data_IF_356245618742
#
_entry.id   IF_356245618742
#
_cell.length_a   1.000
_cell.length_b   1.000
_cell.length_c   1.000
_cell.angle_alpha   90.00
_cell.angle_beta   90.00
_cell.angle_gamma   90.00
#
_symmetry.space_group_name_H-M   'P 1'
#
loop_
_entity.id
_entity.type
_entity.pdbx_description
1 polymer ?
#
# COMPACT_ATOMS: atom_id res chain seq x y z
N UNK A 1 -28.41 -6.58 -13.76
CA UNK A 1 -28.98 -7.18 -11.87
C UNK A 1 -28.81 -8.45 -12.01
N UNK A 2 -28.16 -8.82 -11.18
CA UNK A 2 -27.79 -11.00 -10.80
C UNK A 2 -27.52 -10.57 -9.27
N UNK A 3 -28.19 -10.13 -8.51
CA UNK A 3 -27.86 -10.87 -6.85
C UNK A 3 -27.71 -12.18 -6.49
N UNK A 4 -27.06 -12.29 -5.95
CA UNK A 4 -27.09 -13.66 -5.10
C UNK A 4 -25.98 -13.60 -4.17
N UNK A 5 -26.10 -13.10 -2.92
CA UNK A 5 -26.07 -13.21 -1.48
C UNK A 5 -24.66 -13.92 -1.03
N UNK A 6 -23.90 -13.68 0.09
CA UNK A 6 -22.71 -13.51 1.05
C UNK A 6 -22.07 -14.77 1.71
N UNK A 7 -21.20 -14.96 1.73
CA UNK A 7 -20.18 -15.90 2.34
C UNK A 7 -20.21 -15.99 4.00
N UNK A 8 -20.41 -17.07 4.95
CA UNK A 8 -20.48 -16.62 6.26
C UNK A 8 -18.91 -16.37 7.11
N UNK A 9 -19.18 -16.20 8.04
CA UNK A 9 -17.98 -15.84 8.66
C UNK A 9 -17.48 -16.91 9.87
N UNK A 10 -16.55 -17.78 10.18
CA UNK A 10 -16.39 -18.51 11.16
C UNK A 10 -15.75 -17.89 12.16
N UNK A 11 -16.13 -18.43 13.23
CA UNK A 11 -15.62 -17.70 14.56
C UNK A 11 -15.11 -19.25 15.27
N UNK A 12 -14.13 -18.73 15.73
CA UNK A 12 -13.54 -19.38 17.43
C UNK A 12 -13.01 -20.37 17.38
N UNK A 13 -11.61 -20.39 17.73
CA UNK A 13 -11.19 -21.42 19.21
C UNK A 13 -9.72 -20.95 19.67
N UNK A 14 -10.50 -21.01 20.94
CA UNK A 14 -9.51 -20.75 22.14
C UNK A 14 -7.92 -21.78 22.10
N UNK A 15 -7.40 -21.10 23.19
CA UNK A 15 -6.19 -21.68 24.01
C UNK A 15 -4.72 -20.85 23.92
N UNK A 16 -4.37 -20.61 24.95
CA UNK A 16 -4.67 -21.18 26.84
C UNK A 16 -3.23 -20.02 26.89
N UNK A 17 -2.77 -20.53 28.23
CA UNK A 17 -1.89 -19.76 29.33
C UNK A 17 -0.59 -20.25 28.70
N UNK A 18 0.75 -19.11 28.84
CA UNK A 18 2.08 -20.05 29.20
C UNK A 18 2.67 -18.31 29.62
N UNK A 19 2.53 -17.86 30.75
CA UNK A 19 3.52 -17.01 31.39
C UNK A 19 4.65 -17.81 31.96
N UNK A 20 6.08 -17.08 31.39
CA UNK A 20 7.25 -17.53 32.16
C UNK A 20 8.17 -16.46 32.21
N UNK A 21 8.48 -16.23 32.85
CA UNK A 21 9.54 -15.01 32.96
C UNK A 21 11.12 -15.29 32.84
N UNK A 22 11.93 -14.51 32.47
CA UNK A 22 13.51 -14.44 33.33
C UNK A 22 14.47 -12.97 32.87
N UNK A 23 15.00 -12.70 33.61
CA UNK A 23 15.36 -11.75 34.22
C UNK A 23 16.59 -11.20 33.60
N UNK A 24 16.81 -9.63 33.31
CA UNK A 24 18.01 -8.44 33.94
C UNK A 24 19.12 -9.02 33.09
N UNK A 25 19.57 -7.76 32.41
CA UNK A 25 20.95 -7.31 32.92
C UNK A 25 21.07 -5.84 31.78
N UNK A 26 21.50 -5.10 33.00
CA UNK A 26 21.63 -3.60 31.97
C UNK A 26 23.33 -3.68 32.16
N UNK A 27 23.81 -2.82 31.63
CA UNK A 27 25.00 -1.66 31.33
C UNK A 27 25.96 -2.55 30.44
N UNK A 28 26.92 -1.43 30.36
CA UNK A 28 27.36 0.12 30.24
C UNK A 28 27.63 0.75 28.84
N UNK A 29 27.69 2.21 29.05
CA UNK A 29 27.93 3.30 28.10
C UNK A 29 29.11 3.47 28.43
N UNK A 30 30.28 3.40 27.86
CA UNK A 30 31.42 3.96 27.38
C UNK A 30 31.58 4.85 26.20
N UNK A 31 31.92 6.34 26.70
CA UNK A 31 32.41 7.42 25.61
C UNK A 31 33.44 7.07 26.01
N UNK A 32 34.05 8.02 24.31
CA UNK A 32 35.48 8.66 23.97
C UNK A 32 35.55 7.67 22.65
N UNK A 33 36.37 8.21 21.66
CA UNK A 33 36.94 9.35 20.93
C UNK A 33 37.95 9.66 19.82
N UNK A 34 37.29 10.31 18.98
CA UNK A 34 37.81 10.39 17.48
C UNK A 34 39.34 10.15 16.98
N UNK A 35 39.63 9.51 15.99
CA UNK A 35 40.52 10.82 15.32
C UNK A 35 39.65 11.19 13.74
N UNK A 36 39.29 12.44 13.30
CA UNK A 36 39.15 13.23 12.57
C UNK A 36 40.42 12.96 11.11
N UNK A 37 39.98 12.65 9.59
CA UNK A 37 40.44 13.31 8.54
C UNK A 37 39.30 12.42 7.77
N UNK A 38 39.55 13.03 6.38
CA UNK A 38 39.50 14.24 5.91
C UNK A 38 38.33 14.75 5.04
N UNK A 39 37.41 15.82 4.91
CA UNK A 39 36.16 16.24 4.19
C UNK A 39 36.71 15.97 2.75
N UNK A 40 36.01 14.87 1.89
CA UNK A 40 36.00 14.52 0.52
C UNK A 40 34.86 15.91 0.31
N UNK A 41 35.28 16.86 -0.38
CA UNK A 41 34.77 17.97 -1.21
C UNK A 41 33.25 17.08 -2.23
N UNK A 42 32.26 17.11 -2.13
CA UNK A 42 31.39 17.35 -2.67
C UNK A 42 31.92 17.90 -4.24
N UNK A 43 32.12 16.91 -5.02
CA UNK A 43 32.24 16.78 -6.64
C UNK A 43 31.16 17.33 -7.33
N UNK A 44 30.34 18.61 -6.88
CA UNK A 44 29.25 18.51 -8.01
C UNK A 44 29.48 18.42 -9.49
N UNK A 45 28.30 17.03 -9.89
CA UNK A 45 28.76 16.37 -11.01
C UNK A 45 28.16 17.63 -11.79
N UNK A 46 29.03 18.21 -12.65
CA UNK A 46 28.68 19.56 -13.54
C UNK A 46 27.57 18.62 -14.60
N UNK A 47 26.50 19.91 -14.96
CA UNK A 47 25.31 19.07 -16.27
C UNK A 47 26.38 18.97 -17.56
N UNK A 48 26.52 17.38 -17.84
CA UNK A 48 27.18 17.46 -18.94
C UNK A 48 26.58 17.94 -20.47
N UNK A 49 26.86 18.62 -21.39
CA UNK A 49 26.49 19.44 -21.89
C UNK A 49 25.30 18.79 -23.23
N UNK A 50 23.93 19.05 -23.20
CA UNK A 50 23.12 18.92 -23.96
C UNK A 50 23.88 19.13 -25.15
N UNK A 51 24.22 18.52 -25.82
CA UNK A 51 24.32 19.07 -27.45
C UNK A 51 25.53 18.30 -28.03
N UNK A 52 24.94 17.12 -28.95
CA UNK A 52 26.15 16.58 -29.94
C UNK A 52 25.24 15.01 -31.22
N UNK A 53 23.93 14.96 -30.35
CA UNK A 53 23.65 13.63 -31.32
C UNK A 53 22.38 14.02 -32.35
N UNK A 54 22.15 15.02 -32.37
CA UNK A 54 21.89 15.74 -33.72
C UNK A 54 22.47 15.69 -34.87
N UNK A 55 23.53 15.33 -34.74
CA UNK A 55 24.28 15.51 -35.97
C UNK A 55 24.67 14.01 -36.94
N UNK A 56 24.20 12.91 -36.04
CA UNK A 56 24.90 11.64 -36.76
C UNK A 56 23.56 11.16 -37.16
N UNK A 57 22.27 11.56 -37.00
CA UNK A 57 20.85 11.22 -37.68
C UNK A 57 20.82 11.58 -39.18
N UNK A 58 21.76 12.52 -39.23
CA UNK A 58 21.32 12.97 -40.71
C UNK A 58 22.23 12.45 -41.86
N UNK A 59 23.78 11.76 -41.12
CA UNK A 59 24.36 10.89 -42.02
C UNK A 59 23.84 9.47 -42.69
N UNK A 60 23.28 8.88 -41.74
CA UNK A 60 22.68 7.66 -42.04
C UNK A 60 21.45 7.68 -42.46
N UNK A 61 20.28 8.66 -42.90
CA UNK A 61 19.64 8.76 -43.97
C UNK A 61 19.95 9.58 -45.42
N UNK A 62 21.00 9.71 -45.54
CA UNK A 62 21.70 10.05 -46.75
C UNK A 62 21.77 8.95 -47.93
N UNK A 63 22.20 7.97 -47.24
CA UNK A 63 22.70 6.59 -47.65
C UNK A 63 21.63 5.14 -48.32
N UNK A 64 20.40 5.76 -48.15
CA UNK A 64 19.02 4.91 -48.54
C UNK A 64 18.44 5.65 -50.02
N UNK A 65 19.05 6.61 -50.55
CA UNK A 65 18.94 7.72 -51.58
C UNK A 65 19.19 7.41 -52.59
N UNK A 66 20.12 6.64 -53.44
CA UNK A 66 21.04 6.75 -54.38
C UNK A 66 21.56 5.21 -54.72
N UNK A 67 20.72 4.98 -55.23
CA UNK A 67 21.01 2.88 -55.48
C UNK A 67 19.60 2.89 -56.48
N UNK A 68 20.02 3.68 -57.30
CA UNK A 68 19.37 3.40 -58.54
C UNK A 68 20.68 2.46 -59.83
N UNK A 69 21.15 1.22 -59.41
CA UNK A 69 21.13 0.65 -60.33
C UNK A 69 20.84 0.46 -61.65
N UNK A 70 20.63 1.57 -62.56
CA UNK A 70 20.47 1.17 -63.97
C UNK A 70 20.45 0.31 -64.53
N UNK A 71 19.49 -0.47 -64.72
CA UNK A 71 19.58 -2.19 -65.68
C UNK A 71 19.57 -1.63 -67.14
N UNK A 72 20.82 -0.32 -67.52
CA UNK A 72 21.03 -0.32 -68.82
C UNK A 72 20.91 -1.77 -69.90
N UNK A 73 20.10 -2.30 -70.89
CA UNK A 73 20.35 -3.52 -71.56
C UNK A 73 22.07 -2.93 -72.19
N UNK A 74 22.90 -2.83 -72.03
CA UNK A 74 23.96 -3.12 -72.65
C UNK A 74 23.46 -4.22 -73.73
N UNK A 75 22.67 -3.80 -74.97
CA UNK A 75 22.76 -4.44 -76.60
C UNK A 75 23.86 -4.11 -77.27
N UNK A 76 25.40 -4.62 -76.87
CA UNK A 76 26.40 -4.14 -77.84
C UNK A 76 25.89 -4.83 -79.23
N UNK A 77 25.76 -3.88 -80.58
CA UNK A 77 25.39 -4.76 -81.69
C UNK A 77 26.94 -5.44 -82.03
N UNK A 78 27.06 -6.87 -82.13
CA UNK A 78 27.86 -7.60 -82.77
C UNK A 78 27.74 -7.77 -84.21
N UNK A 79 28.51 -6.88 -84.58
CA UNK A 79 28.66 -6.96 -86.57
C UNK A 79 28.76 -7.89 -86.64
N UNK A 80 28.00 -9.03 -87.67
CA UNK A 80 27.51 -10.05 -88.32
C UNK A 80 29.22 -10.57 -88.94
N UNK A 81 29.80 -11.22 -88.49
CA UNK A 81 30.22 -12.08 -89.07
C UNK A 81 30.01 -13.55 -89.87
N UNK A 82 29.33 -13.61 -91.01
CA UNK A 82 29.49 -14.82 -91.24
C UNK A 82 30.27 -15.92 -91.08
N UNK A 83 30.40 -16.88 -89.78
CA UNK A 83 30.89 -17.98 -90.11
C UNK A 83 30.50 -19.36 -90.96
N UNK A 84 31.21 -19.72 -92.33
CA UNK A 84 30.53 -21.07 -92.93
C UNK A 84 30.03 -22.26 -91.92
N UNK A 85 28.63 -22.77 -92.39
CA UNK A 85 27.86 -23.94 -91.77
C UNK A 85 29.55 -25.06 -91.77
N UNK A 86 30.09 -24.89 -90.22
CA UNK A 86 30.95 -25.92 -90.32
C UNK A 86 29.88 -26.82 -89.17
N UNK A 87 29.79 -28.34 -90.10
CA UNK A 87 28.65 -29.40 -89.50
C UNK A 87 30.08 -29.76 -88.42
N UNK A 88 29.55 -29.25 -87.19
CA UNK A 88 30.37 -29.92 -85.73
C UNK A 88 29.48 -30.90 -85.38
N UNK A 89 29.33 -32.22 -85.49
CA UNK A 89 28.74 -33.23 -84.98
C UNK A 89 28.98 -33.08 -83.44
N UNK A 90 28.05 -32.38 -82.58
CA UNK A 90 28.33 -32.49 -81.02
C UNK A 90 28.13 -33.75 -80.55
N UNK A 91 29.15 -35.20 -80.31
CA UNK A 91 28.84 -35.83 -79.51
C UNK A 91 27.72 -36.16 -78.39
N UNK A 92 26.54 -37.01 -78.67
CA UNK A 92 25.31 -37.10 -77.98
C UNK A 92 26.25 -37.10 -76.16
N UNK A 93 27.28 -37.47 -76.01
CA UNK A 93 27.96 -37.18 -74.47
C UNK A 93 27.70 -36.17 -73.57
N UNK A 94 27.93 -34.57 -74.51
CA UNK A 94 28.04 -33.58 -74.24
C UNK A 94 27.06 -33.04 -74.05
N UNK A 95 25.56 -33.36 -74.55
CA UNK A 95 24.32 -32.89 -74.70
C UNK A 95 23.94 -33.53 -73.21
N UNK A 96 24.16 -34.73 -72.97
CA UNK A 96 23.72 -35.37 -71.76
C UNK A 96 24.33 -34.71 -70.45
N UNK A 97 25.80 -34.38 -70.60
CA UNK A 97 26.35 -33.55 -69.58
C UNK A 97 25.68 -32.06 -69.23
N UNK A 98 25.71 -31.31 -70.03
CA UNK A 98 25.07 -30.21 -69.81
C UNK A 98 23.11 -30.34 -69.21
N UNK A 99 22.68 -31.27 -69.70
CA UNK A 99 20.99 -31.55 -69.03
C UNK A 99 21.28 -32.04 -67.62
N UNK A 100 22.73 -32.84 -67.60
CA UNK A 100 23.06 -32.53 -65.76
C UNK A 100 23.15 -31.75 -65.01
N UNK A 101 23.77 -30.83 -65.67
CA UNK A 101 24.40 -29.44 -65.15
C UNK A 101 22.78 -28.69 -65.25
N UNK A 102 21.95 -28.89 -65.97
CA UNK A 102 21.32 -27.89 -65.54
C UNK A 102 19.81 -28.17 -64.75
N UNK A 103 20.17 -30.08 -64.27
CA UNK A 103 18.80 -30.53 -63.61
C UNK A 103 19.69 -30.45 -61.77
N UNK A 104 21.22 -30.03 -61.89
CA UNK A 104 21.78 -29.97 -61.03
C UNK A 104 21.50 -28.08 -60.23
N UNK A 105 21.71 -27.69 -61.46
CA UNK A 105 21.40 -25.74 -61.08
C UNK A 105 19.97 -25.90 -60.93
N UNK A 106 19.15 -26.40 -61.35
CA UNK A 106 17.91 -26.29 -60.65
C UNK A 106 17.30 -26.59 -59.88
N UNK A 107 18.23 -27.71 -59.26
CA UNK A 107 18.01 -28.51 -57.67
C UNK A 107 18.54 -27.89 -57.23
N UNK A 108 19.70 -27.02 -57.29
CA UNK A 108 20.64 -25.55 -56.23
C UNK A 108 19.44 -24.14 -56.00
N UNK A 109 18.61 -23.88 -57.40
CA UNK A 109 17.82 -22.93 -57.21
C UNK A 109 16.39 -23.39 -56.33
N UNK A 110 15.90 -24.81 -56.61
CA UNK A 110 14.71 -24.64 -55.67
C UNK A 110 15.25 -25.19 -54.13
N UNK A 111 16.55 -25.13 -53.89
CA UNK A 111 17.01 -25.11 -52.26
C UNK A 111 16.86 -24.19 -51.70
N UNK A 112 17.81 -22.99 -52.80
CA UNK A 112 18.30 -21.47 -52.45
C UNK A 112 16.35 -20.57 -52.03
N UNK A 113 15.64 -21.14 -53.23
CA UNK A 113 14.00 -20.57 -52.95
C UNK A 113 13.57 -21.26 -51.53
N UNK A 114 14.21 -22.38 -51.12
CA UNK A 114 13.43 -22.92 -49.58
C UNK A 114 14.22 -22.20 -48.64
N UNK A 115 15.59 -21.56 -48.69
CA UNK A 115 16.40 -20.99 -47.72
C UNK A 115 15.69 -19.42 -47.23
N UNK A 116 15.56 -19.18 -48.80
CA UNK A 116 14.05 -17.70 -48.47
C UNK A 116 13.69 -17.65 -47.82
N UNK A 117 12.54 -18.46 -47.93
CA UNK A 117 11.74 -18.86 -47.06
C UNK A 117 11.99 -18.72 -45.80
N UNK A 118 12.90 -19.80 -45.42
CA UNK A 118 13.22 -20.10 -43.37
C UNK A 118 13.83 -18.91 -43.73
N UNK A 119 14.69 -17.62 -43.97
CA UNK A 119 15.58 -16.58 -43.78
C UNK A 119 14.46 -15.55 -43.53
N UNK A 120 12.85 -15.36 -44.81
CA UNK A 120 11.84 -14.77 -44.61
C UNK A 120 11.27 -15.17 -43.10
N UNK A 121 10.96 -16.54 -42.84
CA UNK A 121 10.42 -16.97 -41.16
C UNK A 121 10.41 -16.26 -40.40
N UNK A 122 12.61 -16.62 -40.18
CA UNK A 122 12.88 -16.28 -39.04
C UNK A 122 13.38 -14.49 -38.78
N UNK A 123 13.27 -14.11 -39.97
CA UNK A 123 13.18 -12.91 -39.74
C UNK A 123 11.97 -12.03 -39.07
N UNK A 124 10.81 -12.81 -39.36
CA UNK A 124 9.76 -12.49 -38.80
C UNK A 124 9.28 -13.08 -36.96
N UNK A 125 10.32 -13.98 -37.03
CA UNK A 125 10.14 -14.20 -35.38
C UNK A 125 11.51 -13.02 -34.97
N UNK A 126 12.27 -13.14 -35.66
CA UNK A 126 13.24 -12.16 -34.50
C UNK A 126 12.72 -10.82 -34.48
N UNK A 127 11.80 -10.39 -35.92
CA UNK A 127 10.77 -9.05 -35.03
C UNK A 127 9.56 -9.15 -33.82
N UNK A 128 9.04 -10.87 -34.17
CA UNK A 128 8.11 -10.77 -33.17
C UNK A 128 8.95 -10.67 -31.55
N UNK A 129 10.24 -11.34 -31.59
CA UNK A 129 10.63 -11.30 -30.14
C UNK A 129 11.17 -10.02 -29.96
N UNK A 130 11.33 -8.90 -30.27
CA UNK A 130 12.08 -7.70 -30.45
C UNK A 130 10.69 -7.16 -30.03
N UNK A 131 10.15 -6.80 -30.76
CA UNK A 131 8.57 -6.33 -30.14
C UNK A 131 8.54 -6.66 -28.35
N UNK A 132 8.28 -8.03 -28.33
CA UNK A 132 8.38 -8.75 -27.09
C UNK A 132 9.12 -8.65 -26.08
N UNK A 133 10.77 -8.01 -26.53
CA UNK A 133 11.39 -7.71 -25.58
C UNK A 133 11.09 -6.19 -25.30
N UNK A 134 10.30 -5.54 -26.12
CA UNK A 134 10.26 -3.96 -26.11
C UNK A 134 9.02 -4.13 -24.77
N UNK A 135 8.24 -4.79 -25.17
CA UNK A 135 6.92 -4.85 -24.25
C UNK A 135 7.00 -5.45 -22.81
N UNK A 136 8.57 -6.37 -22.68
CA UNK A 136 9.22 -6.45 -20.84
C UNK A 136 9.88 -5.41 -20.62
N UNK A 137 10.71 -4.54 -21.18
CA UNK A 137 11.48 -3.69 -20.85
C UNK A 137 10.48 -2.64 -20.30
N UNK A 138 9.57 -2.22 -21.27
CA UNK A 138 8.39 -1.21 -20.27
C UNK A 138 7.68 -2.16 -19.31
N UNK A 139 7.29 -3.30 -19.14
CA UNK A 139 7.20 -3.98 -17.85
C UNK A 139 7.62 -3.66 -16.35
N UNK A 140 9.15 -4.18 -16.82
CA UNK A 140 10.23 -4.08 -16.27
C UNK A 140 10.47 -2.44 -15.42
N UNK A 141 10.58 -1.92 -16.10
CA UNK A 141 10.56 -0.33 -16.01
C UNK A 141 9.39 -0.12 -14.99
N UNK A 142 8.18 -0.38 -15.27
CA UNK A 142 7.16 0.09 -14.39
C UNK A 142 6.96 -1.14 -12.90
N UNK A 143 7.63 -1.78 -12.79
CA UNK A 143 7.73 -2.53 -11.81
C UNK A 143 8.98 -1.99 -10.59
N UNK A 144 9.89 -1.62 -11.75
CA UNK A 144 10.96 -0.99 -10.87
C UNK A 144 10.66 0.50 -10.33
N UNK A 145 10.31 1.58 -10.93
CA UNK A 145 8.89 2.65 -10.62
C UNK A 145 8.00 2.19 -9.03
N UNK A 146 7.41 1.00 -9.46
CA UNK A 146 6.92 0.62 -8.43
C UNK A 146 7.25 0.03 -7.22
N UNK A 147 8.25 -0.69 -6.95
CA UNK A 147 9.25 -1.33 -6.26
C UNK A 147 9.49 -0.03 -5.28
N UNK A 148 10.72 0.95 -5.87
CA UNK A 148 10.91 2.08 -5.36
C UNK A 148 10.23 2.75 -4.68
N UNK A 149 8.54 3.14 -4.95
CA UNK A 149 7.98 3.83 -4.79
C UNK A 149 7.21 2.90 -3.09
N UNK A 150 7.58 1.68 -3.08
CA UNK A 150 6.85 0.94 -2.10
C UNK A 150 7.88 0.98 -1.27
N UNK A 151 9.00 0.76 -1.25
CA UNK A 151 10.29 1.22 -1.00
C UNK A 151 10.25 2.31 0.67
N UNK A 152 10.03 3.28 -0.87
CA UNK A 152 9.82 4.63 -0.03
C UNK A 152 8.72 4.73 0.91
N UNK A 153 7.59 4.25 0.46
CA UNK A 153 6.97 4.31 1.72
C UNK A 153 6.54 3.20 3.10
N UNK A 154 7.47 2.31 2.24
CA UNK A 154 8.04 1.28 4.02
C UNK A 154 8.99 1.87 4.75
N UNK A 155 9.87 2.82 4.11
CA UNK A 155 10.79 3.43 4.54
C UNK A 155 10.12 4.67 5.81
N UNK A 156 9.34 5.02 5.38
CA UNK A 156 8.42 6.35 6.04
C UNK A 156 7.79 5.63 6.84
N UNK A 157 6.61 4.66 6.56
CA UNK A 157 6.30 4.02 7.61
C UNK A 157 6.73 3.14 8.50
N UNK A 158 8.19 2.66 8.71
CA UNK A 158 8.97 2.33 9.78
C UNK A 158 9.31 3.45 10.33
N UNK A 159 9.76 4.40 9.77
CA UNK A 159 10.13 5.57 10.12
C UNK A 159 9.33 6.42 11.32
N UNK A 160 8.05 7.07 10.93
CA UNK A 160 6.95 7.69 11.95
C UNK A 160 6.27 6.78 12.37
N UNK A 161 5.98 5.44 12.22
CA UNK A 161 5.76 4.16 13.38
C UNK A 161 5.55 4.37 14.60
N UNK A 162 6.72 4.27 15.10
CA UNK A 162 7.39 4.21 16.45
C UNK A 162 6.41 5.91 16.96
N UNK A 163 7.09 6.52 16.62
CA UNK A 163 6.73 7.96 16.53
C UNK A 163 4.63 7.86 16.86
N UNK A 164 4.08 7.37 16.15
CA UNK A 164 2.70 7.68 16.01
C UNK A 164 2.21 7.04 16.87
N UNK A 165 2.79 5.95 17.06
CA UNK A 165 2.85 4.89 18.40
C UNK A 165 2.54 5.36 19.61
N UNK A 166 4.36 5.92 19.90
CA UNK A 166 4.26 6.91 20.87
C UNK A 166 3.33 8.11 21.75
N UNK A 167 3.18 8.84 20.30
CA UNK A 167 2.16 9.48 20.20
C UNK A 167 0.85 8.92 20.42
N UNK A 168 -0.10 8.44 19.94
CA UNK A 168 -1.08 7.61 20.80
C UNK A 168 -0.84 7.40 22.23
N UNK A 169 -0.10 6.73 22.63
CA UNK A 169 -0.25 6.64 23.99
C UNK A 169 -0.10 7.68 24.72
N UNK A 170 0.52 9.29 24.23
CA UNK A 170 0.52 10.32 25.49
C UNK A 170 -0.67 10.77 25.56
N UNK A 171 -1.83 10.64 24.09
CA UNK A 171 -2.99 11.19 23.91
C UNK A 171 -3.77 10.58 24.71
N UNK A 172 -4.00 9.29 24.52
CA UNK A 172 -4.43 8.31 25.34
C UNK A 172 -4.54 8.44 27.05
N UNK A 173 -2.85 8.89 27.34
CA UNK A 173 -2.76 8.89 28.73
C UNK A 173 -2.74 10.29 28.73
N UNK A 174 -2.81 11.52 28.22
CA UNK A 174 -3.40 12.95 28.57
C UNK A 174 -5.19 12.43 28.79
N UNK A 175 -5.90 12.49 27.83
CA UNK A 175 -7.01 12.16 27.62
C UNK A 175 -7.68 11.59 29.23
N UNK A 176 -7.34 10.17 29.30
CA UNK A 176 -7.47 9.62 30.85
C UNK A 176 -6.75 10.52 32.20
N UNK A 177 -5.50 11.33 32.10
CA UNK A 177 -5.64 12.10 33.21
C UNK A 177 -7.00 13.31 32.82
N UNK A 178 -7.44 13.70 32.10
CA UNK A 178 -8.08 14.92 31.89
C UNK A 178 -9.84 14.48 32.30
N UNK A 179 -9.85 12.95 32.31
CA UNK A 179 -11.22 12.40 32.26
C UNK A 179 -11.22 11.63 34.19
N UNK A 180 -9.91 11.86 35.13
CA UNK A 180 -9.95 11.14 36.10
C UNK A 180 -10.93 12.01 37.19
N UNK A 181 -11.46 12.86 36.59
CA UNK A 181 -12.66 13.28 38.03
C UNK A 181 -14.07 13.00 37.54
N UNK A 182 -14.24 12.98 36.23
CA UNK A 182 -15.55 12.23 36.03
C UNK A 182 -15.41 10.87 35.99
N UNK A 183 -16.93 10.77 36.69
CA UNK A 183 -18.09 9.38 37.02
C UNK A 183 -19.25 9.11 35.76
N UNK A 184 -18.92 8.36 34.86
CA UNK A 184 -20.21 7.69 34.43
C UNK A 184 -21.76 7.26 34.70
N UNK A 185 -22.46 7.79 34.86
CA UNK A 185 -23.62 6.85 35.68
C UNK A 185 -24.64 6.32 34.22
N UNK A 186 -24.99 5.35 34.83
CA UNK A 186 -26.15 4.52 33.66
C UNK A 186 -27.35 3.91 34.71
N UNK A 187 -28.04 3.65 34.01
CA UNK A 187 -29.36 3.61 34.19
C UNK A 187 -30.77 4.72 35.18
N UNK A 188 -29.93 5.83 35.24
CA UNK A 188 -31.01 6.67 35.99
C UNK A 188 -31.97 7.60 34.74
N UNK A 189 -33.38 7.00 35.11
CA UNK A 189 -34.22 7.27 34.32
C UNK A 189 -34.30 9.04 33.71
N UNK A 190 -34.97 8.74 32.64
CA UNK A 190 -35.43 10.22 31.98
C UNK A 190 -36.33 11.30 32.38
N UNK A 191 -36.09 12.23 32.74
CA UNK A 191 -37.43 13.59 33.04
C UNK A 191 -36.80 13.56 34.67
N UNK A 192 -36.41 12.69 36.00
CA UNK A 192 -36.53 12.66 37.08
C UNK A 192 -35.63 14.15 37.44
N UNK A 193 -34.86 15.07 36.55
CA UNK A 193 -34.58 16.30 36.70
C UNK A 193 -35.68 17.17 36.80
N UNK A 194 -35.73 17.94 37.60
CA UNK A 194 -36.37 19.34 38.20
C UNK A 194 -35.38 20.14 36.98
N UNK A 195 -35.91 20.96 36.32
CA UNK A 195 -35.64 21.93 35.39
C UNK A 195 -34.28 21.34 34.55
N UNK A 196 -34.14 20.67 34.27
CA UNK A 196 -32.88 19.91 33.46
C UNK A 196 -31.85 20.16 33.97
N UNK A 197 -31.60 20.21 35.74
CA UNK A 197 -30.65 20.21 36.61
C UNK A 197 -30.35 18.94 36.98
N UNK A 198 -29.69 18.43 35.84
CA UNK A 198 -28.52 16.88 36.59
C UNK A 198 -27.81 16.88 37.59
N UNK A 199 -27.09 18.44 37.61
CA UNK A 199 -26.02 18.45 38.84
C UNK A 199 -26.80 18.82 40.40
N UNK A 200 -27.69 18.97 40.04
CA UNK A 200 -28.67 19.18 41.52
C UNK A 200 -29.39 17.83 41.99
N UNK A 201 -29.47 17.17 41.10
CA UNK A 201 -30.46 15.55 40.91
C UNK A 201 -28.73 14.65 41.52
N UNK A 202 -27.60 14.61 40.87
CA UNK A 202 -26.92 14.13 41.51
C UNK A 202 -26.17 14.44 43.07
N UNK A 203 -26.03 15.48 43.35
CA UNK A 203 -25.65 15.79 44.44
C UNK A 203 -26.70 15.61 45.97
N UNK A 204 -27.99 15.27 45.55
CA UNK A 204 -28.98 14.91 46.62
C UNK A 204 -29.11 13.21 46.43
N UNK A 205 -28.92 12.79 44.91
CA UNK A 205 -29.12 11.35 44.41
C UNK A 205 -27.86 10.12 44.99
N UNK A 206 -26.23 10.97 44.74
CA UNK A 206 -25.30 10.01 45.14
C UNK A 206 -25.36 9.77 46.53
N UNK A 207 -25.37 10.64 47.47
CA UNK A 207 -25.10 10.32 49.18
C UNK A 207 -26.23 9.47 49.30
N UNK A 208 -27.49 9.96 48.99
CA UNK A 208 -28.74 8.76 49.30
C UNK A 208 -28.49 7.45 48.78
N UNK A 209 -27.79 7.24 47.43
CA UNK A 209 -28.22 6.02 46.79
C UNK A 209 -26.85 5.00 47.04
N UNK A 210 -25.09 5.50 47.70
CA UNK A 210 -24.62 4.81 47.98
C UNK A 210 -24.33 5.15 49.49
N UNK A 211 -25.17 5.72 50.26
CA UNK A 211 -25.26 5.35 51.42
C UNK A 211 -24.00 5.57 52.23
N UNK A 212 -23.70 6.93 51.52
CA UNK A 212 -21.88 7.27 52.23
C UNK A 212 -21.84 8.84 52.61
N UNK A 213 -22.04 9.38 54.13
CA UNK A 213 -21.15 10.51 54.09
C UNK A 213 -20.12 10.59 54.17
N UNK A 214 -20.18 12.32 53.41
CA UNK A 214 -18.51 12.37 52.96
C UNK A 214 -18.00 13.83 54.21
N UNK A 215 -16.79 13.53 53.91
CA UNK A 215 -16.19 14.82 54.93
C UNK A 215 -16.20 16.01 54.59
N UNK A 216 -16.73 16.35 52.92
CA UNK A 216 -17.12 17.63 52.77
C UNK A 216 -18.03 17.37 52.18
N UNK A 217 -18.85 18.18 51.88
CA UNK A 217 -19.99 18.11 50.45
C UNK A 217 -19.51 18.08 49.22
N UNK A 218 -20.45 16.93 48.97
CA UNK A 218 -20.32 16.85 47.45
C UNK A 218 -20.50 18.08 47.05
N UNK A 219 -18.99 18.49 45.80
CA UNK A 219 -19.01 19.00 44.52
C UNK A 219 -18.77 18.62 43.41
N UNK A 220 -19.74 19.31 42.52
CA UNK A 220 -20.07 18.66 40.79
C UNK A 220 -19.08 20.34 40.63
N UNK A 221 -18.21 20.25 39.77
CA UNK A 221 -18.13 21.00 38.87
C UNK A 221 -18.93 21.21 37.55
N UNK A 222 -19.23 20.15 36.94
CA UNK A 222 -19.78 20.21 35.74
C UNK A 222 -20.86 18.75 35.76
N UNK A 223 -22.21 18.48 35.75
CA UNK A 223 -23.05 17.45 35.05
C UNK A 223 -23.86 17.76 34.17
N UNK A 224 -23.55 16.18 33.19
CA UNK A 224 -24.56 16.09 31.97
C UNK A 224 -25.16 15.45 31.44
N UNK A 225 -25.90 15.14 30.52
CA UNK A 225 -26.66 13.38 29.80
C UNK A 225 -25.11 13.91 28.83
N UNK A 226 -25.36 12.36 28.11
CA UNK A 226 -24.79 12.56 27.23
C UNK A 226 -25.52 12.39 25.87
N UNK A 227 -25.36 12.88 24.74
CA UNK A 227 -25.95 13.13 23.70
C UNK A 227 -26.28 11.90 22.97
N UNK A 228 -27.19 11.21 22.75
CA UNK A 228 -27.88 9.91 22.20
C UNK A 228 -27.69 10.77 20.34
N UNK A 229 -26.86 9.45 20.05
CA UNK A 229 -26.57 9.43 18.15
C UNK A 229 -27.93 9.20 17.73
N UNK A 230 -28.79 8.07 18.54
CA UNK A 230 -30.46 7.46 18.02
C UNK A 230 -31.10 8.92 18.57
N UNK A 231 -31.75 9.40 17.71
CA UNK A 231 -33.50 10.12 17.85
C UNK A 231 -34.01 9.68 18.20
N UNK A 232 -34.27 8.74 18.29
CA UNK A 232 -35.54 7.54 18.80
C UNK A 232 -35.59 7.55 20.31
N UNK A 233 -36.44 8.45 20.86
CA UNK A 233 -36.90 8.43 22.31
C UNK A 233 -37.68 8.09 22.45
N UNK A 234 -38.15 6.21 22.35
CA UNK A 234 -38.92 5.20 22.59
C UNK A 234 -38.65 5.04 24.06
N UNK A 235 -39.59 5.02 24.82
CA UNK A 235 -39.77 4.21 26.53
C UNK A 235 -39.14 3.65 26.71
N UNK A 236 -38.78 2.12 25.65
CA UNK A 236 -37.91 0.93 25.57
C UNK A 236 -36.46 1.44 25.30
N UNK A 237 -36.23 2.18 25.33
CA UNK A 237 -34.68 2.90 24.88
C UNK A 237 -33.91 2.74 26.45
N UNK A 238 -32.84 2.23 26.36
CA UNK A 238 -32.03 2.14 27.37
C UNK A 238 -31.64 4.21 27.62
N UNK A 239 -31.78 4.29 29.06
CA UNK A 239 -31.67 6.02 29.37
C UNK A 239 -30.54 5.94 29.24
N UNK A 240 -30.13 7.41 28.60
CA UNK A 240 -29.16 8.33 28.84
C UNK A 240 -27.99 8.34 29.70
N UNK A 241 -26.57 7.95 29.44
CA UNK A 241 -25.69 8.12 30.34
C UNK A 241 -25.46 9.38 30.79
N UNK A 242 -25.23 10.00 31.93
CA UNK A 242 -24.80 10.74 32.84
C UNK A 242 -23.53 10.91 32.87
N UNK A 243 -22.44 11.94 32.61
CA UNK A 243 -21.18 12.69 33.17
C UNK A 243 -21.43 13.28 33.77
N UNK A 244 -20.39 13.45 34.93
CA UNK A 244 -20.49 14.02 36.48
C UNK A 244 -19.08 14.21 36.64
N UNK A 245 -18.17 15.69 36.82
CA UNK A 245 -17.22 16.14 36.87
C UNK A 245 -17.26 16.41 38.61
N UNK A 246 -16.29 15.85 39.31
CA UNK A 246 -16.56 16.09 40.92
C UNK A 246 -15.16 17.01 40.77
N UNK A 247 -15.16 17.68 42.21
CA UNK A 247 -13.85 18.82 42.43
C UNK A 247 -12.93 17.88 42.98
N UNK A 248 -13.30 17.14 43.75
CA UNK A 248 -12.37 16.72 44.62
C UNK A 248 -12.22 15.08 44.08
N UNK A 249 -10.74 14.60 44.05
CA UNK A 249 -10.53 13.30 43.56
C UNK A 249 -10.72 12.10 44.29
N UNK A 250 -11.04 12.61 45.78
CA UNK A 250 -10.66 12.03 46.91
C UNK A 250 -12.47 11.12 46.47
N UNK A 251 -13.43 12.41 46.66
CA UNK A 251 -14.68 11.94 46.24
C UNK A 251 -15.20 10.96 45.56
N UNK A 252 -14.27 11.36 44.59
CA UNK A 252 -14.57 10.13 42.92
C UNK A 252 -14.02 8.82 43.31
N UNK A 253 -12.41 8.25 44.40
CA UNK A 253 -12.50 7.52 44.56
C UNK A 253 -13.45 6.30 46.08
N UNK A 254 -13.83 6.95 46.53
CA UNK A 254 -14.65 6.77 47.46
C UNK A 254 -16.09 6.13 46.67
N UNK A 255 -16.54 7.06 45.78
CA UNK A 255 -17.68 6.67 45.19
C UNK A 255 -17.60 5.44 43.99
N UNK A 256 -16.49 5.16 43.51
CA UNK A 256 -15.87 4.16 42.93
C UNK A 256 -15.78 3.00 43.25
N UNK A 257 -15.06 3.17 44.45
CA UNK A 257 -14.48 1.88 45.32
C UNK A 257 -16.18 1.55 45.79
N UNK A 258 -17.57 2.34 46.31
CA UNK A 258 -18.29 1.88 47.16
C UNK A 258 -19.42 1.36 45.95
N UNK A 259 -19.15 1.79 44.58
CA UNK A 259 -19.67 1.61 43.52
C UNK A 259 -19.09 0.00 42.94
N UNK A 260 -18.09 -0.10 42.84
CA UNK A 260 -17.56 -1.81 43.08
C UNK A 260 -17.77 -2.64 44.20
N UNK A 261 -17.93 -2.40 45.45
CA UNK A 261 -18.57 -3.44 46.39
C UNK A 261 -19.97 -3.52 46.26
N UNK A 262 -20.64 -2.73 46.11
CA UNK A 262 -22.31 -2.47 46.43
C UNK A 262 -23.15 -2.51 45.61
N UNK A 263 -22.39 -2.00 44.03
CA UNK A 263 -23.30 -2.17 42.89
C UNK A 263 -23.48 -3.19 42.04
N UNK A 264 -24.61 -3.47 41.29
CA UNK A 264 -25.62 -2.23 41.16
C UNK A 264 -26.52 -2.05 42.37
N UNK A 265 -26.96 -1.03 42.05
CA UNK A 265 -27.99 0.17 42.98
C UNK A 265 -29.30 0.09 42.30
N UNK A 266 -30.38 -0.42 42.96
CA UNK A 266 -31.65 0.15 42.51
C UNK A 266 -32.13 1.56 42.79
N UNK A 267 -32.82 2.05 41.81
CA UNK A 267 -33.46 3.35 41.90
C UNK A 267 -34.74 3.01 41.27
N UNK A 268 -35.98 3.21 42.21
CA UNK A 268 -37.61 3.53 41.12
C UNK A 268 -37.69 2.28 40.19
N UNK A 269 -37.32 1.11 40.52
CA UNK A 269 -37.03 -0.04 39.73
C UNK A 269 -36.46 -0.20 38.67
N UNK A 270 -35.39 0.59 38.85
CA UNK A 270 -34.06 0.70 37.52
C UNK A 270 -32.75 0.41 37.98
N UNK A 271 -31.72 -0.60 37.51
CA UNK A 271 -30.63 -0.72 37.66
C UNK A 271 -29.65 0.43 37.50
N UNK A 272 -29.11 0.71 38.60
CA UNK A 272 -28.09 2.04 38.40
C UNK A 272 -26.78 1.85 38.54
N UNK A 273 -25.84 1.98 37.47
CA UNK A 273 -24.49 1.36 37.01
C UNK A 273 -23.56 2.42 37.52
N UNK A 274 -22.49 2.51 38.26
CA UNK A 274 -21.87 3.48 38.31
C UNK A 274 -20.20 3.13 37.89
N UNK A 275 -19.45 3.54 36.92
CA UNK A 275 -18.35 3.73 36.16
C UNK A 275 -16.94 4.59 36.28
N UNK A 276 -16.00 4.62 36.39
CA UNK A 276 -14.77 5.57 36.13
C UNK A 276 -15.33 5.66 34.36
N UNK A 277 -14.75 7.31 34.03
CA UNK A 277 -14.81 7.95 32.21
C UNK A 277 -13.55 7.67 32.25
N UNK A 278 -13.35 6.67 30.86
CA UNK A 278 -12.01 6.65 30.27
C UNK A 278 -12.11 6.88 29.05
N UNK A 279 -10.75 6.61 28.30
CA UNK A 279 -10.77 6.91 27.02
C UNK A 279 -11.13 5.69 26.21
N UNK A 280 -11.55 5.48 24.91
CA UNK A 280 -12.34 4.75 23.83
C UNK A 280 -11.31 3.97 24.19
N UNK A 281 -9.90 3.97 24.18
CA UNK A 281 -9.01 2.99 23.85
C UNK A 281 -8.80 2.49 24.93
N UNK A 282 -8.84 3.21 26.75
CA UNK A 282 -8.70 2.26 27.69
C UNK A 282 -9.41 1.86 27.85
N UNK A 283 -10.87 1.69 27.38
CA UNK A 283 -11.91 1.34 27.86
C UNK A 283 -12.64 0.17 26.90
N UNK A 284 -11.58 -0.16 26.15
CA UNK A 284 -11.46 -1.75 24.82
C UNK A 284 -10.51 -2.10 25.58
N UNK A 285 -9.41 -2.42 26.40
CA UNK A 285 -9.12 -2.81 27.12
C UNK A 285 -8.97 -3.68 28.42
#
# INVERSE_FOLDING_TARGET
MCEVGPCPSLAGSSHGDGAERLRRRAGPRVEQGGPELPTQERKRSRPRPRGGLKALAAALLYSMASGKYNRKPLFTQVVGNTVPPGTSTVVPQDIASMDLILKEISAVGQRLGSMDVKISDLATEMKTIRMDLNCFHTKVEILDQRTTFLEEKLDNAEYWGPDIWHLKQKVIDLEDRARRNNIRFYGIPEKMEVNNDVKNLLLTLIPRLLNISFEHPLELQRAHRIRSRTSTSTLESRPRSIIACLLRHEQVRQILTAARKHGPYDLEGNKVFIAADFSTETNAK
#
